data_IF_397167947627
#
_entry.id   IF_397167947627
#
_cell.length_a   1.000
_cell.length_b   1.000
_cell.length_c   1.000
_cell.angle_alpha   90.00
_cell.angle_beta   90.00
_cell.angle_gamma   90.00
#
_symmetry.space_group_name_H-M   'P 1'
#
loop_
_entity.id
_entity.type
_entity.pdbx_description
1 polymer ?
#
# COMPACT_ATOMS: atom_id res chain seq x y z
N UNK A 1 19.89 -3.37 -12.42
CA UNK A 1 19.11 -4.22 -12.98
C UNK A 1 18.06 -5.03 -11.52
N UNK A 2 18.39 -4.79 -10.15
CA UNK A 2 17.51 -5.58 -9.36
C UNK A 2 16.72 -4.57 -8.55
N UNK A 3 16.42 -3.74 -9.07
CA UNK A 3 15.19 -2.77 -8.86
C UNK A 3 13.71 -3.14 -9.04
N UNK A 4 13.53 -3.62 -10.49
CA UNK A 4 12.54 -3.75 -11.33
C UNK A 4 12.23 -4.95 -10.31
N UNK A 5 13.08 -5.95 -9.88
CA UNK A 5 12.27 -7.15 -10.05
C UNK A 5 11.27 -7.19 -8.17
N UNK A 6 11.29 -5.75 -7.20
CA UNK A 6 11.19 -6.01 -6.48
C UNK A 6 9.48 -4.37 -6.86
N UNK A 7 9.88 -3.78 -7.59
CA UNK A 7 8.92 -2.83 -7.64
C UNK A 7 7.74 -3.60 -8.89
N UNK A 8 8.09 -4.24 -10.05
CA UNK A 8 7.48 -5.50 -10.65
C UNK A 8 6.56 -6.53 -9.61
N UNK A 9 7.04 -6.59 -8.85
CA UNK A 9 6.40 -7.85 -8.14
C UNK A 9 5.18 -6.78 -7.64
N UNK A 10 5.39 -5.44 -6.56
CA UNK A 10 4.17 -5.16 -6.33
C UNK A 10 3.34 -4.65 -7.56
N UNK A 11 3.50 -4.89 -8.82
CA UNK A 11 2.35 -4.21 -10.15
C UNK A 11 2.23 -5.65 -10.46
N UNK A 12 2.28 -6.84 -10.39
CA UNK A 12 2.01 -8.14 -10.28
C UNK A 12 1.02 -8.04 -9.53
N UNK A 13 1.42 -8.37 -8.21
CA UNK A 13 0.29 -8.66 -7.08
C UNK A 13 -0.68 -7.72 -6.94
N UNK A 14 -0.40 -6.18 -7.24
CA UNK A 14 -2.16 -5.21 -7.65
C UNK A 14 -2.49 -6.23 -8.88
N UNK A 15 -2.49 -6.79 -10.27
CA UNK A 15 -2.78 -7.18 -10.88
C UNK A 15 -3.37 -8.69 -10.57
N UNK A 16 -2.48 -9.75 -9.57
CA UNK A 16 -3.35 -10.79 -9.74
C UNK A 16 -4.89 -10.27 -8.39
N UNK A 17 -4.37 -9.56 -7.80
CA UNK A 17 -5.55 -9.31 -6.82
C UNK A 17 -7.01 -8.56 -7.45
N UNK A 18 -6.47 -7.62 -8.61
CA UNK A 18 -7.36 -7.42 -9.09
C UNK A 18 -8.09 -8.45 -10.43
N UNK A 19 -7.61 -9.42 -10.82
CA UNK A 19 -7.61 -10.45 -11.39
C UNK A 19 -9.06 -11.62 -10.22
N UNK A 20 -8.21 -11.44 -9.21
CA UNK A 20 -8.70 -12.61 -8.03
C UNK A 20 -10.55 -11.96 -7.55
N UNK A 21 -10.23 -10.63 -7.48
CA UNK A 21 -11.75 -10.00 -7.31
C UNK A 21 -12.67 -9.95 -8.21
N UNK A 22 -12.37 -10.23 -9.69
CA UNK A 22 -13.03 -10.10 -10.81
C UNK A 22 -12.88 -8.91 -11.48
N UNK A 23 -12.19 -7.79 -11.25
CA UNK A 23 -12.16 -6.31 -11.47
C UNK A 23 -11.32 -6.51 -12.72
N UNK A 24 -10.77 -7.43 -13.25
CA UNK A 24 -9.98 -7.32 -14.49
C UNK A 24 -10.87 -7.66 -15.37
N UNK A 25 -10.89 -7.39 -16.81
CA UNK A 25 -11.56 -7.68 -18.13
C UNK A 25 -10.59 -8.25 -18.80
N UNK A 26 -10.77 -8.98 -20.02
CA UNK A 26 -9.95 -9.77 -20.75
C UNK A 26 -10.79 -9.07 -22.31
N UNK A 27 -10.15 -8.78 -23.11
CA UNK A 27 -10.16 -8.82 -24.40
C UNK A 27 -9.72 -9.60 -25.28
N UNK A 28 -10.57 -11.07 -25.42
CA UNK A 28 -10.05 -12.33 -25.75
C UNK A 28 -9.69 -12.30 -27.39
N UNK A 29 -10.29 -11.44 -27.90
CA UNK A 29 -9.89 -11.04 -29.55
C UNK A 29 -8.66 -10.37 -29.77
N UNK A 30 -8.29 -9.66 -28.76
CA UNK A 30 -7.34 -8.70 -29.15
C UNK A 30 -5.86 -9.68 -28.27
N UNK A 31 -6.45 -10.53 -27.75
CA UNK A 31 -5.36 -11.08 -26.41
C UNK A 31 -4.96 -10.33 -25.52
N UNK A 32 -5.25 -9.33 -24.74
CA UNK A 32 -4.88 -8.66 -24.03
C UNK A 32 -5.77 -8.24 -22.81
N UNK A 33 -5.34 -7.49 -21.39
CA UNK A 33 -6.38 -7.05 -20.33
C UNK A 33 -6.86 -5.86 -21.37
N UNK A 34 -8.38 -5.81 -20.88
CA UNK A 34 -9.50 -4.67 -21.50
C UNK A 34 -8.99 -3.66 -20.12
N UNK A 35 -9.46 -3.92 -18.73
CA UNK A 35 -9.30 -3.31 -18.18
C UNK A 35 -8.62 -3.48 -16.90
N UNK A 36 -8.73 -2.87 -15.52
CA UNK A 36 -7.86 -3.38 -14.38
C UNK A 36 -8.28 -2.75 -13.20
N UNK A 37 -8.69 -2.41 -12.35
CA UNK A 37 -8.97 -1.25 -11.46
C UNK A 37 -8.07 -0.60 -10.95
N UNK A 38 -6.51 -1.25 -10.93
CA UNK A 38 -5.23 -0.48 -10.70
C UNK A 38 -4.30 -0.39 -11.79
N UNK A 39 -5.00 0.16 -13.23
CA UNK A 39 -4.35 -0.23 -14.15
C UNK A 39 -2.95 0.99 -14.19
N UNK A 40 -3.65 2.45 -13.76
CA UNK A 40 -2.62 3.70 -13.99
C UNK A 40 -1.35 2.72 -13.07
N UNK A 41 -1.53 2.64 -11.88
CA UNK A 41 -0.37 2.69 -11.01
C UNK A 41 0.37 1.11 -11.71
N UNK A 42 -0.22 -0.07 -12.09
CA UNK A 42 -0.11 -0.80 -12.51
C UNK A 42 1.52 -0.76 -13.84
N UNK A 43 0.84 0.34 -14.63
CA UNK A 43 1.57 0.83 -16.00
C UNK A 43 2.75 1.85 -15.46
N UNK A 44 2.47 2.32 -14.75
CA UNK A 44 3.73 3.71 -14.20
C UNK A 44 4.25 2.46 -13.65
N UNK A 45 4.59 1.65 -12.52
CA UNK A 45 5.36 0.95 -11.97
C UNK A 45 6.05 0.02 -12.73
N UNK A 46 5.76 -0.79 -14.07
CA UNK A 46 5.70 -1.73 -14.79
C UNK A 46 6.74 -0.65 -15.73
N UNK A 47 6.36 0.47 -16.59
CA UNK A 47 7.40 1.16 -16.97
C UNK A 47 8.74 1.90 -15.86
N UNK A 48 8.80 2.00 -14.76
CA UNK A 48 9.52 2.28 -13.74
C UNK A 48 9.30 3.98 -13.91
N UNK A 49 8.46 4.45 -14.11
CA UNK A 49 7.80 6.16 -13.89
C UNK A 49 7.51 6.08 -12.64
N UNK A 50 6.90 5.11 -11.74
CA UNK A 50 6.63 5.40 -10.08
C UNK A 50 7.35 4.46 -9.99
N UNK A 51 7.73 4.36 -8.30
CA UNK A 51 8.39 3.39 -7.44
C UNK A 51 7.09 3.05 -6.39
N UNK A 52 7.03 1.93 -6.39
CA UNK A 52 6.13 0.86 -4.76
C UNK A 52 6.67 0.62 -3.47
N UNK A 53 6.28 0.89 -2.41
CA UNK A 53 6.72 0.68 -1.28
C UNK A 53 5.91 -0.29 -0.29
N UNK A 54 6.64 -1.31 0.70
CA UNK A 54 5.70 -1.80 1.51
C UNK A 54 5.96 -1.11 2.94
N UNK A 55 4.67 -1.42 3.88
CA UNK A 55 4.40 -0.14 4.79
C UNK A 55 3.64 -0.49 5.72
N UNK A 56 4.96 -1.71 6.91
CA UNK A 56 4.89 -2.68 7.47
C UNK A 56 4.99 -1.98 9.11
N UNK A 57 6.44 -1.73 9.26
CA UNK A 57 6.98 -1.60 10.51
C UNK A 57 6.49 -0.05 11.05
N UNK A 58 6.44 0.14 12.52
CA UNK A 58 5.76 1.03 13.26
C UNK A 58 7.25 1.23 13.92
N UNK A 59 7.07 2.40 14.88
CA UNK A 59 7.98 3.02 15.69
C UNK A 59 8.45 2.06 17.03
N UNK A 60 7.40 1.14 17.51
CA UNK A 60 7.07 0.48 18.71
C UNK A 60 6.54 -0.74 18.39
N UNK A 61 6.53 -1.19 16.58
CA UNK A 61 6.02 -2.92 16.57
C UNK A 61 6.87 -2.88 15.13
N UNK A 62 7.54 -4.07 15.02
CA UNK A 62 8.17 -4.75 13.95
C UNK A 62 8.01 -6.23 13.84
N UNK A 63 8.79 -7.11 14.56
CA UNK A 63 8.70 -8.83 14.20
C UNK A 63 6.99 -8.99 14.71
N UNK A 64 6.77 -8.20 15.62
CA UNK A 64 5.03 -8.32 16.95
C UNK A 64 4.31 -7.66 15.98
N UNK A 65 3.77 -8.25 14.39
CA UNK A 65 3.06 -7.48 13.65
C UNK A 65 1.41 -7.10 14.57
N UNK A 66 1.41 -8.27 15.61
CA UNK A 66 -0.50 -7.71 15.90
C UNK A 66 -0.18 -6.65 16.90
N UNK A 67 1.03 -5.64 17.31
CA UNK A 67 0.82 -5.00 17.94
C UNK A 67 0.98 -3.71 17.39
N UNK A 68 0.67 -3.88 15.49
CA UNK A 68 0.83 -2.69 15.21
C UNK A 68 -0.45 -1.69 15.12
N UNK A 69 -0.54 -0.82 15.15
CA UNK A 69 -1.61 0.37 15.72
C UNK A 69 -2.03 1.30 14.62
N UNK A 70 -1.68 1.09 13.60
CA UNK A 70 -1.41 2.50 12.14
C UNK A 70 -3.31 1.71 11.71
N UNK A 71 -4.53 2.71 11.51
CA UNK A 71 -5.47 1.83 11.47
C UNK A 71 -5.97 2.38 9.95
N UNK A 72 -6.97 1.92 9.34
CA UNK A 72 -7.83 2.33 8.44
C UNK A 72 -9.32 2.27 8.42
N UNK A 73 -10.15 3.19 8.31
CA UNK A 73 -11.08 3.17 8.64
C UNK A 73 -11.97 3.76 7.39
N UNK A 74 -13.25 3.13 7.10
CA UNK A 74 -13.83 3.32 5.71
C UNK A 74 -14.91 4.55 6.19
N UNK A 75 -14.91 5.66 5.71
CA UNK A 75 -15.13 6.84 5.38
C UNK A 75 -17.11 6.50 5.15
N UNK A 76 -17.62 7.25 5.57
CA UNK A 76 -19.41 7.53 4.87
C UNK A 76 -19.35 7.55 3.24
N UNK A 77 -18.32 8.07 2.42
CA UNK A 77 -18.71 8.66 1.63
C UNK A 77 -17.97 6.96 0.67
N UNK A 78 -17.47 5.62 1.40
CA UNK A 78 -17.20 4.69 0.99
C UNK A 78 -15.62 4.50 0.54
N UNK A 79 -14.83 5.63 0.93
CA UNK A 79 -13.08 5.63 0.99
C UNK A 79 -12.72 5.24 1.95
N UNK A 80 -11.74 4.52 2.19
CA UNK A 80 -11.23 4.27 2.69
C UNK A 80 -9.64 4.87 3.15
N UNK A 81 -9.39 5.01 4.72
CA UNK A 81 -8.57 6.09 5.42
C UNK A 81 -7.53 6.25 6.22
N UNK A 82 -6.15 5.84 5.69
CA UNK A 82 -5.22 5.42 6.85
C UNK A 82 -4.78 6.15 7.49
N UNK A 83 -4.40 6.14 9.05
CA UNK A 83 -3.78 6.83 10.01
C UNK A 83 -2.90 6.07 11.06
N UNK A 84 -1.74 7.06 10.65
CA UNK A 84 -0.46 6.14 11.49
C UNK A 84 0.76 6.48 10.73
N UNK A 85 2.44 5.85 11.27
CA UNK A 85 3.50 6.58 10.87
C UNK A 85 3.85 4.77 10.50
N UNK A 86 4.66 4.79 9.34
CA UNK A 86 5.48 3.29 9.42
C UNK A 86 6.75 4.24 9.46
N UNK A 87 7.84 3.60 9.55
CA UNK A 87 9.24 3.60 9.73
C UNK A 87 10.36 2.13 8.92
N UNK A 88 11.36 2.55 8.61
CA UNK A 88 11.79 1.93 8.06
C UNK A 88 11.77 1.70 6.60
N UNK A 89 11.06 2.41 5.42
CA UNK A 89 10.27 1.84 4.53
C UNK A 89 11.21 2.10 3.20
N UNK A 90 11.90 0.99 2.58
CA UNK A 90 12.40 1.22 1.67
C UNK A 90 11.83 1.73 0.45
N UNK A 91 11.83 2.88 -0.43
CA UNK A 91 11.45 3.52 -1.56
C UNK A 91 10.24 4.05 -1.03
N UNK A 92 10.23 4.89 0.34
CA UNK A 92 9.14 5.40 1.17
C UNK A 92 9.25 6.78 0.26
N UNK A 93 10.04 7.34 -0.77
CA UNK A 93 9.57 8.51 -1.62
C UNK A 93 8.91 7.93 -2.84
N UNK A 94 8.53 6.50 -3.18
CA UNK A 94 7.47 6.28 -4.53
C UNK A 94 6.02 6.85 -4.11
N UNK A 95 5.28 6.31 -5.41
CA UNK A 95 4.50 7.03 -5.27
C UNK A 95 2.77 5.78 -4.72
N UNK A 96 3.25 4.72 -4.68
CA UNK A 96 2.07 3.79 -4.56
C UNK A 96 3.23 3.07 -3.46
N UNK A 97 2.36 3.24 -2.08
CA UNK A 97 2.20 2.62 -0.50
C UNK A 97 1.60 1.19 -0.03
N UNK A 98 2.01 0.41 -0.48
CA UNK A 98 1.29 -1.35 0.17
C UNK A 98 1.50 -0.96 2.16
N UNK A 99 0.23 -0.47 2.92
CA UNK A 99 0.14 -0.07 3.77
C UNK A 99 -0.19 -0.69 4.59
N UNK A 100 -0.16 -1.52 5.72
CA UNK A 100 -0.47 -3.00 6.46
C UNK A 100 -1.55 -1.75 7.60
N UNK A 101 -2.56 -1.70 7.83
CA UNK A 101 -3.13 -0.96 9.20
C UNK A 101 -4.55 -1.96 9.27
N UNK A 102 -4.64 -1.64 10.38
CA UNK A 102 -5.90 -2.37 11.72
C UNK A 102 -7.16 -1.91 10.93
N UNK A 103 -7.87 -2.61 10.87
CA UNK A 103 -9.49 -2.40 10.34
C UNK A 103 -10.40 -2.74 11.62
N UNK A 104 -11.29 -1.46 12.48
CA UNK A 104 -11.87 -1.59 13.13
C UNK A 104 -13.38 -2.46 12.82
N UNK A 105 -14.04 -3.20 13.58
CA UNK A 105 -15.01 -4.28 12.92
C UNK A 105 -14.52 -5.04 12.04
N UNK A 106 -13.26 -6.06 11.88
CA UNK A 106 -12.69 -7.10 10.59
C UNK A 106 -14.11 -8.26 11.59
N UNK A 107 -14.81 -8.86 10.80
CA UNK A 107 -15.08 -10.25 11.29
C UNK A 107 -14.21 -11.10 11.56
N UNK A 108 -13.76 -11.47 12.86
CA UNK A 108 -13.59 -12.57 12.89
C UNK A 108 -13.16 -13.56 12.35
N UNK A 109 -12.13 -14.08 11.84
CA UNK A 109 -12.10 -15.41 11.43
C UNK A 109 -12.29 -16.48 12.46
N UNK A 110 -13.27 -17.60 12.44
CA UNK A 110 -14.54 -18.09 13.67
C UNK A 110 -13.57 -18.64 14.57
N UNK A 111 -13.70 -17.87 15.74
CA UNK A 111 -12.98 -17.90 17.17
C UNK A 111 -12.16 -16.77 17.64
N UNK A 112 -11.80 -15.81 16.82
CA UNK A 112 -10.68 -14.84 17.13
C UNK A 112 -12.20 -13.57 18.17
N UNK A 113 -11.57 -12.53 18.63
CA UNK A 113 -12.04 -11.31 18.90
C UNK A 113 -12.14 -10.27 17.73
N UNK A 114 -13.21 -9.67 17.70
CA UNK A 114 -12.93 -8.44 16.34
C UNK A 114 -11.87 -7.44 16.56
N UNK A 115 -10.92 -7.17 15.55
CA UNK A 115 -9.71 -6.18 15.38
C UNK A 115 -8.82 -6.68 16.51
N UNK A 116 -8.56 -7.97 16.71
CA UNK A 116 -7.36 -8.24 17.89
C UNK A 116 -6.31 -9.08 16.93
N UNK A 117 -4.75 -9.13 17.49
CA UNK A 117 -3.90 -9.80 16.33
C UNK A 117 -4.16 -9.59 15.38
N UNK A 118 -3.37 -10.91 14.42
CA UNK A 118 -3.17 -10.57 13.15
C UNK A 118 -4.49 -10.55 11.98
N UNK A 119 -5.77 -10.99 13.29
CA UNK A 119 -6.63 -10.61 11.68
C UNK A 119 -7.51 -9.59 11.54
N UNK A 120 -6.81 -8.72 12.80
CA UNK A 120 -7.35 -7.55 12.45
C UNK A 120 -6.89 -6.50 11.59
N UNK A 121 -5.74 -7.21 11.11
CA UNK A 121 -4.98 -6.42 9.58
C UNK A 121 -5.17 -6.38 8.67
N UNK A 122 -5.44 -5.37 7.57
CA UNK A 122 -5.39 -5.31 6.02
C UNK A 122 -4.80 -4.88 5.40
N UNK A 123 -4.35 -4.96 4.27
CA UNK A 123 -3.75 -4.50 3.11
C UNK A 123 -4.57 -3.29 1.87
N UNK A 124 -3.53 -2.26 2.32
CA UNK A 124 -4.58 -1.03 1.66
C UNK A 124 -3.36 -0.25 0.72
N UNK A 125 -3.86 -0.31 -0.48
CA UNK A 125 -3.03 0.43 -1.62
C UNK A 125 -3.08 2.28 -0.94
N UNK A 126 -2.31 2.93 -0.68
CA UNK A 126 -1.66 4.35 -0.83
C UNK A 126 -1.55 5.00 -2.15
N UNK A 127 -2.15 5.71 -2.80
CA UNK A 127 -1.39 7.04 -3.45
C UNK A 127 -0.80 8.09 -2.62
N UNK A 128 0.01 8.35 -2.84
CA UNK A 128 1.05 8.91 -1.73
C UNK A 128 1.39 10.43 -2.02
N UNK A 129 0.84 10.89 -3.43
CA UNK A 129 0.71 12.25 -4.06
C UNK A 129 0.45 11.86 -5.79
N UNK A 130 -0.03 13.25 -5.68
CA UNK A 130 -0.34 13.24 -7.21
C UNK A 130 0.58 14.32 -8.15
N UNK A 131 1.02 13.98 -9.19
CA UNK A 131 1.99 14.66 -9.81
C UNK A 131 1.25 15.80 -11.26
N UNK A 132 1.11 17.13 -10.93
CA UNK A 132 0.43 17.97 -12.24
C UNK A 132 0.45 19.06 -12.64
N UNK A 133 0.02 20.16 -13.03
CA UNK A 133 1.11 21.11 -13.60
C UNK A 133 0.84 22.37 -12.94
N UNK A 134 0.80 22.35 -11.68
CA UNK A 134 1.01 23.45 -10.29
C UNK A 134 1.90 21.96 -9.87
N UNK A 135 2.49 21.52 -9.84
CA UNK A 135 3.78 20.22 -9.10
C UNK A 135 2.97 19.15 -8.01
N UNK A 136 3.80 18.85 -7.64
CA UNK A 136 3.41 17.36 -7.05
C UNK A 136 2.49 17.63 -5.52
N UNK A 137 1.55 17.72 -5.50
CA UNK A 137 0.30 17.30 -4.22
C UNK A 137 0.60 15.86 -2.99
N UNK A 138 1.02 15.97 -2.26
CA UNK A 138 1.54 15.03 -1.18
C UNK A 138 0.03 14.55 -0.59
N UNK A 139 -0.03 13.18 -0.35
CA UNK A 139 -1.26 12.51 0.62
C UNK A 139 -0.50 11.70 1.80
N UNK A 140 0.27 11.65 1.55
CA UNK A 140 1.39 11.00 2.65
C UNK A 140 2.75 12.20 3.26
N UNK A 141 3.15 12.02 4.15
CA UNK A 141 4.33 12.62 4.78
C UNK A 141 5.19 11.83 4.78
N UNK A 142 6.22 12.39 4.14
CA UNK A 142 7.92 12.08 4.29
C UNK A 142 8.37 12.94 5.95
N UNK A 143 8.25 12.18 6.40
CA UNK A 143 8.61 12.67 7.81
C UNK A 143 10.29 12.65 8.28
N UNK A 144 11.29 12.05 7.82
CA UNK A 144 12.01 11.57 8.02
C UNK A 144 13.20 10.96 6.79
N UNK A 145 14.01 10.87 6.50
CA UNK A 145 15.14 10.26 6.06
C UNK A 145 16.23 9.68 6.31
N UNK A 146 16.61 8.06 6.50
CA UNK A 146 17.47 7.73 7.35
C UNK A 146 18.87 7.79 7.44
N UNK A 147 19.57 7.71 8.20
CA UNK A 147 21.18 7.94 8.24
C UNK A 147 21.59 6.51 8.32
N UNK A 148 21.76 5.64 7.39
CA UNK A 148 22.02 3.75 7.15
C UNK A 148 23.77 3.74 7.21
N UNK A 149 23.98 2.87 7.91
CA UNK A 149 25.22 2.47 7.76
C UNK A 149 25.79 1.81 6.41
N UNK A 150 25.02 1.27 5.59
CA UNK A 150 24.95 1.00 4.23
C UNK A 150 23.66 1.20 3.36
N UNK A 151 23.23 0.70 2.01
CA UNK A 151 22.72 0.82 0.83
C UNK A 151 22.01 2.28 1.01
N UNK A 152 23.22 3.65 1.01
CA UNK A 152 23.13 4.83 0.67
C UNK A 152 21.79 5.13 -0.07
N UNK A 153 22.19 4.75 -1.37
CA UNK A 153 21.67 4.89 -2.81
C UNK A 153 20.09 4.42 -2.81
N UNK A 154 19.58 3.88 -1.65
CA UNK A 154 17.99 3.10 -1.36
C UNK A 154 17.47 4.18 -0.46
N UNK A 155 16.61 5.18 -0.92
CA UNK A 155 16.03 5.64 0.11
C UNK A 155 15.25 4.76 0.91
N UNK A 156 15.17 5.11 2.08
CA UNK A 156 14.44 4.47 3.65
C UNK A 156 13.82 5.98 4.52
N UNK A 157 12.85 5.66 4.56
CA UNK A 157 12.01 6.96 5.23
C UNK A 157 10.93 6.61 6.22
N UNK A 158 10.56 7.35 7.10
CA UNK A 158 9.39 7.06 7.79
C UNK A 158 8.19 8.50 7.34
N UNK A 159 7.42 6.93 6.93
CA UNK A 159 5.71 7.91 6.56
C UNK A 159 5.40 8.22 7.58
N UNK A 160 4.10 9.39 7.48
CA UNK A 160 3.31 9.55 8.14
C UNK A 160 1.84 9.73 7.55
N UNK A 161 0.72 8.86 7.46
CA UNK A 161 -0.72 8.98 6.95
C UNK A 161 -1.67 9.31 7.97
N UNK A 162 -2.33 10.77 7.74
CA UNK A 162 -2.72 11.27 8.51
C UNK A 162 -4.26 11.46 7.59
N UNK A 163 -5.56 10.40 7.91
CA UNK A 163 -6.50 10.30 7.19
C UNK A 163 -6.08 10.16 5.61
N UNK A 164 -5.56 9.44 5.65
CA UNK A 164 -5.20 9.50 3.78
C UNK A 164 -6.00 8.53 3.11
N UNK A 165 -6.50 8.86 1.60
CA UNK A 165 -7.15 8.03 1.17
C UNK A 165 -6.23 7.05 0.88
N UNK A 166 -7.32 5.62 1.17
CA UNK A 166 -6.83 4.68 0.47
C UNK A 166 -7.51 3.35 0.01
N UNK A 167 -7.29 2.56 -0.87
CA UNK A 167 -7.81 1.43 -1.48
C UNK A 167 -7.37 0.00 -1.03
N UNK A 168 -8.38 -0.78 -0.54
CA UNK A 168 -8.64 -1.84 0.14
C UNK A 168 -7.94 -3.08 -1.23
N UNK A 169 -6.60 -4.10 -0.60
CA UNK A 169 -6.38 -4.99 -1.29
C UNK A 169 -6.77 -6.06 -0.97
N UNK A 170 -7.42 -6.89 -1.83
CA UNK A 170 -7.95 -8.05 -1.19
C UNK A 170 -9.19 -7.77 -0.32
N UNK A 171 -9.08 -8.81 0.85
CA UNK A 171 -10.23 -8.93 1.64
C UNK A 171 -9.68 -8.32 3.30
N UNK A 172 -10.69 -7.75 3.82
CA UNK A 172 -10.65 -7.57 5.28
C UNK A 172 -10.29 -8.35 6.30
N UNK A 173 -9.29 -8.36 6.43
CA UNK A 173 -8.49 -9.53 7.84
C UNK A 173 -8.04 -10.67 6.97
N UNK A 174 -7.65 -10.53 5.89
CA UNK A 174 -6.76 -11.46 4.81
C UNK A 174 -5.57 -12.12 5.27
#
# INVERSE_FOLDING_TARGET
>A
MTHYGFHLGIAMALLLFSVREGSTTFDRDARRIASTRWADAIEEIASGAAWGSMDITEPDAGSDMAALRTRAELGADGVWRVTGQKIFITSGHGKYHFVIARTDGAVPRQGMAPGEGLGGLSMFLVKAYDDGPGGRVRHAQIAGVEEKMGHHASATATIVFEDTPAELVGEVGE
#
